data_IF_974521718885
#
_entry.id   IF_974521718885
#
_cell.length_a   1.000
_cell.length_b   1.000
_cell.length_c   1.000
_cell.angle_alpha   90.00
_cell.angle_beta   90.00
_cell.angle_gamma   90.00
#
_symmetry.space_group_name_H-M   'P 1'
#
loop_
_entity.id
_entity.type
_entity.pdbx_description
1 polymer ?
#
# COMPACT_ATOMS: atom_id res chain seq x y z
N UNK A 1 -15.64 -26.90 13.47
CA UNK A 1 -15.29 -26.07 14.93
C UNK A 1 -14.76 -24.93 14.33
N UNK A 2 -14.90 -23.84 13.54
CA UNK A 2 -13.95 -22.67 13.30
C UNK A 2 -13.24 -21.90 14.10
N UNK A 3 -12.20 -22.21 14.60
CA UNK A 3 -11.02 -21.36 15.54
C UNK A 3 -11.26 -20.72 14.85
N UNK A 4 -11.95 -19.33 15.35
CA UNK A 4 -11.60 -17.98 15.64
C UNK A 4 -10.20 -17.77 16.21
N UNK A 5 -9.42 -16.71 15.31
CA UNK A 5 -8.07 -16.43 15.72
C UNK A 5 -8.30 -15.84 17.11
N UNK A 6 -7.67 -16.04 18.33
CA UNK A 6 -7.52 -15.27 19.20
C UNK A 6 -7.31 -13.66 18.71
N UNK A 7 -7.92 -12.69 19.05
CA UNK A 7 -7.52 -11.46 18.99
C UNK A 7 -6.60 -10.97 19.79
N UNK A 8 -5.07 -11.07 19.44
CA UNK A 8 -4.17 -10.58 20.31
C UNK A 8 -4.12 -9.25 20.36
N UNK A 9 -3.72 -8.62 21.50
CA UNK A 9 -3.15 -6.67 21.86
C UNK A 9 -2.92 -6.81 20.64
N UNK A 10 -1.58 -6.97 19.72
CA UNK A 10 -1.21 -7.11 18.81
C UNK A 10 -2.55 -6.78 17.18
N UNK A 11 -3.01 -7.52 17.58
CA UNK A 11 -4.16 -7.37 16.11
C UNK A 11 -5.14 -6.33 16.07
N UNK A 12 -5.72 -6.42 17.85
CA UNK A 12 -6.59 -4.95 17.90
C UNK A 12 -5.82 -3.92 17.76
N UNK A 13 -5.18 -3.55 18.29
CA UNK A 13 -3.90 -2.45 18.06
C UNK A 13 -3.96 -2.13 16.59
N UNK A 14 -3.57 -2.69 15.84
CA UNK A 14 -3.74 -3.10 14.08
C UNK A 14 -4.83 -2.54 13.82
N UNK A 15 -6.11 -2.95 14.13
CA UNK A 15 -7.17 -2.84 14.10
C UNK A 15 -8.14 -1.23 14.10
N UNK A 16 -7.26 -0.81 15.52
CA UNK A 16 -7.34 0.45 15.69
C UNK A 16 -6.97 1.41 15.02
N UNK A 17 -5.32 1.24 14.53
CA UNK A 17 -4.81 1.90 13.68
C UNK A 17 -5.47 2.30 12.69
N UNK A 18 -6.28 1.31 11.66
CA UNK A 18 -6.95 1.17 10.73
C UNK A 18 -8.29 2.03 10.76
N UNK A 19 -8.87 1.64 11.50
CA UNK A 19 -10.16 2.11 12.39
C UNK A 19 -11.11 0.91 11.73
N UNK A 20 -10.50 -0.11 11.62
CA UNK A 20 -11.11 -1.25 11.13
C UNK A 20 -12.57 -1.32 12.30
N UNK A 21 -13.96 -1.63 12.78
CA UNK A 21 -14.80 -2.02 13.44
C UNK A 21 -15.82 -2.96 12.97
N UNK A 22 -15.71 -3.60 11.68
CA UNK A 22 -16.28 -4.48 10.81
C UNK A 22 -16.09 -5.94 11.98
N UNK A 23 -17.01 -6.88 11.18
CA UNK A 23 -17.04 -7.98 12.37
C UNK A 23 -15.00 -9.35 11.03
N UNK A 24 -15.06 -9.86 12.31
CA UNK A 24 -13.70 -10.61 11.67
C UNK A 24 -14.07 -12.06 11.39
N UNK A 25 -14.46 -11.89 10.39
CA UNK A 25 -14.88 -13.34 9.36
C UNK A 25 -13.51 -13.46 8.21
N UNK A 26 -13.67 -14.51 7.85
CA UNK A 26 -12.29 -14.79 6.60
C UNK A 26 -13.07 -14.23 5.29
N UNK A 27 -14.30 -13.36 4.94
CA UNK A 27 -15.04 -13.53 3.94
C UNK A 27 -14.21 -12.24 3.17
N UNK A 28 -14.84 -12.42 1.91
CA UNK A 28 -14.65 -11.67 0.89
C UNK A 28 -15.05 -9.69 1.37
N UNK A 29 -15.89 -9.90 1.47
CA UNK A 29 -16.35 -8.43 2.34
C UNK A 29 -15.72 -7.64 3.74
N UNK A 30 -14.98 -8.63 4.09
CA UNK A 30 -14.24 -8.40 5.68
C UNK A 30 -12.77 -8.07 4.88
N UNK A 31 -11.96 -8.60 4.04
CA UNK A 31 -10.82 -8.07 3.35
C UNK A 31 -10.67 -7.29 2.50
N UNK A 32 -12.25 -6.79 2.07
CA UNK A 32 -12.24 -5.76 1.24
C UNK A 32 -12.08 -4.32 1.94
N UNK A 33 -12.81 -4.48 3.26
CA UNK A 33 -13.09 -3.46 3.98
C UNK A 33 -11.72 -3.35 5.09
N UNK A 34 -11.02 -4.28 5.38
CA UNK A 34 -9.56 -4.33 5.73
C UNK A 34 -8.62 -3.58 4.94
N UNK A 35 -8.29 -3.64 3.50
CA UNK A 35 -8.04 -2.95 2.75
C UNK A 35 -8.61 -1.42 2.75
N UNK A 36 -10.02 -1.39 2.62
CA UNK A 36 -10.46 -0.29 2.66
C UNK A 36 -9.79 0.53 3.36
N UNK A 37 -10.17 0.21 4.80
CA UNK A 37 -9.58 1.18 6.07
C UNK A 37 -8.06 1.29 6.10
N UNK A 38 -7.30 0.48 5.99
CA UNK A 38 -5.97 0.46 5.69
C UNK A 38 -5.35 1.73 5.05
N UNK A 39 -5.81 1.90 3.10
CA UNK A 39 -5.23 2.85 2.64
C UNK A 39 -5.67 4.05 2.68
N UNK A 40 -7.00 4.16 3.56
CA UNK A 40 -7.54 5.58 4.06
C UNK A 40 -7.02 6.08 5.28
N UNK A 41 -6.24 5.13 6.05
CA UNK A 41 -5.40 5.61 7.53
C UNK A 41 -4.02 5.52 7.10
N UNK A 42 -3.25 4.25 6.60
CA UNK A 42 -1.84 4.30 6.98
C UNK A 42 -1.53 5.11 5.99
N UNK A 43 -0.95 5.91 5.41
CA UNK A 43 0.30 7.06 4.76
C UNK A 43 1.06 5.87 3.68
N UNK A 44 1.22 6.39 2.03
CA UNK A 44 2.26 5.59 1.74
C UNK A 44 3.63 6.90 2.07
N UNK A 45 4.79 6.45 2.83
CA UNK A 45 5.89 7.36 2.83
C UNK A 45 7.29 6.82 2.51
N UNK A 46 8.33 7.51 1.81
CA UNK A 46 9.85 7.42 1.91
C UNK A 46 10.36 7.82 2.65
N UNK A 47 10.14 8.73 3.91
CA UNK A 47 10.59 9.26 4.66
C UNK A 47 11.84 8.74 5.36
N UNK A 48 12.24 7.86 6.04
CA UNK A 48 12.75 7.02 6.40
C UNK A 48 14.22 6.97 5.50
N UNK A 49 13.97 6.49 4.52
CA UNK A 49 14.92 6.34 2.97
C UNK A 49 15.65 7.92 2.92
N UNK A 50 14.92 8.98 2.65
CA UNK A 50 15.45 10.36 2.83
C UNK A 50 16.21 10.78 3.69
N UNK A 51 15.69 10.08 4.84
CA UNK A 51 16.60 10.56 6.16
C UNK A 51 18.13 9.60 6.32
N UNK A 52 18.39 8.66 5.49
CA UNK A 52 19.02 7.29 5.87
C UNK A 52 19.54 6.51 7.08
N UNK A 53 18.08 6.62 7.17
CA UNK A 53 17.26 5.69 8.48
C UNK A 53 17.17 4.22 7.75
N UNK A 54 17.86 3.24 8.29
CA UNK A 54 17.85 1.59 7.82
C UNK A 54 16.56 1.04 7.57
N UNK A 55 16.12 0.81 6.52
CA UNK A 55 14.52 0.07 6.88
C UNK A 55 14.79 -1.21 7.24
N UNK A 56 13.88 -1.75 8.19
CA UNK A 56 13.92 -3.17 8.71
C UNK A 56 12.26 -3.62 8.35
N UNK A 57 12.21 -5.00 7.86
CA UNK A 57 10.95 -5.68 7.37
C UNK A 57 10.47 -6.70 8.30
N UNK A 58 11.02 -6.89 9.19
CA UNK A 58 10.81 -7.69 10.58
C UNK A 58 9.57 -7.13 10.46
N UNK A 59 8.60 -7.94 10.64
CA UNK A 59 7.11 -7.68 11.96
C UNK A 59 7.16 -6.80 13.15
N UNK A 60 8.23 -7.17 14.06
CA UNK A 60 7.59 -6.60 15.24
C UNK A 60 8.24 -4.84 14.69
N UNK A 61 9.62 -4.60 14.13
CA UNK A 61 10.04 -3.22 13.76
C UNK A 61 9.04 -2.36 12.92
N UNK A 62 8.45 -3.42 12.05
CA UNK A 62 6.91 -2.63 10.85
C UNK A 62 5.77 -2.51 11.87
N UNK A 63 5.38 -3.41 12.99
CA UNK A 63 4.38 -2.97 13.90
C UNK A 63 4.85 -1.85 14.95
N UNK A 64 5.73 -1.81 15.39
CA UNK A 64 6.10 -0.60 16.23
C UNK A 64 6.33 1.00 15.25
N UNK A 65 6.83 0.84 13.80
CA UNK A 65 6.75 2.01 13.36
C UNK A 65 5.05 2.23 12.77
N UNK A 66 4.79 1.28 12.42
CA UNK A 66 3.21 1.73 11.76
C UNK A 66 2.35 1.99 12.69
N UNK A 67 1.86 0.63 13.57
CA UNK A 67 1.22 0.64 14.41
C UNK A 67 1.24 1.71 15.52
N UNK A 68 2.46 1.54 16.04
CA UNK A 68 2.40 2.33 17.79
C UNK A 68 3.18 3.72 17.13
N UNK A 69 4.12 3.71 16.04
CA UNK A 69 4.44 5.39 16.04
C UNK A 69 3.82 5.96 15.29
N UNK A 70 2.13 5.08 14.95
CA UNK A 70 1.52 5.88 13.80
C UNK A 70 2.08 6.44 11.87
N UNK A 71 3.27 5.67 12.31
CA UNK A 71 4.01 6.33 10.81
C UNK A 71 3.25 5.74 9.57
N UNK A 72 3.71 5.86 8.34
CA UNK A 72 3.44 4.87 7.27
C UNK A 72 4.48 4.00 7.14
N UNK A 73 4.99 3.98 5.85
CA UNK A 73 6.00 2.96 5.18
C UNK A 73 5.81 3.08 3.24
N UNK A 74 6.81 2.09 2.90
CA UNK A 74 6.52 2.17 1.48
C UNK A 74 6.14 0.68 1.41
N UNK A 75 6.12 0.39 -0.29
CA UNK A 75 5.10 -0.91 -0.65
C UNK A 75 5.60 -2.18 0.21
N UNK A 76 7.15 -2.08 0.64
CA UNK A 76 7.88 -3.35 0.89
C UNK A 76 6.95 -3.36 2.88
N UNK A 77 7.44 -2.28 3.34
CA UNK A 77 6.93 -2.23 4.57
C UNK A 77 5.02 -2.39 4.88
N UNK A 78 4.34 -1.75 3.94
CA UNK A 78 3.26 -1.86 4.22
C UNK A 78 2.16 -3.33 3.74
N UNK A 79 2.78 -3.60 2.50
CA UNK A 79 2.53 -5.14 2.37
C UNK A 79 2.75 -6.16 3.11
N UNK A 80 4.40 -5.76 4.29
CA UNK A 80 4.45 -7.11 4.63
C UNK A 80 3.46 -7.46 5.96
N UNK A 81 3.69 -6.14 6.24
CA UNK A 81 2.44 -5.92 7.60
C UNK A 81 1.07 -6.02 7.89
N UNK A 82 0.78 -5.59 6.09
CA UNK A 82 -0.37 -5.98 6.10
C UNK A 82 -0.88 -7.41 5.76
N UNK A 83 0.03 -8.25 4.83
CA UNK A 83 0.21 -9.68 4.62
C UNK A 83 0.04 -10.44 6.32
N UNK A 84 0.78 -10.05 7.46
CA UNK A 84 0.99 -10.45 8.44
C UNK A 84 -0.53 -10.51 9.42
N UNK A 85 -1.34 -9.05 9.12
CA UNK A 85 -2.21 -8.98 9.58
C UNK A 85 -3.47 -10.00 9.25
N UNK A 86 -3.44 -10.26 7.95
CA UNK A 86 -4.52 -10.84 7.36
C UNK A 86 -4.20 -12.32 7.55
N UNK A 87 -3.12 -12.61 7.25
CA UNK A 87 -2.38 -14.01 8.14
C UNK A 87 -2.69 -14.31 9.37
N UNK A 88 -2.70 -13.62 10.20
CA UNK A 88 -2.46 -14.24 11.78
C UNK A 88 -4.35 -13.64 12.13
N UNK A 89 -5.40 -13.03 11.06
CA UNK A 89 -6.95 -13.53 10.60
C UNK A 89 -7.25 -14.35 10.18
N UNK A 90 -6.48 -15.33 10.09
CA UNK A 90 -6.83 -16.96 8.66
C UNK A 90 -7.40 -16.87 7.36
N UNK A 91 -6.56 -15.59 6.88
CA UNK A 91 -6.58 -15.40 5.45
C UNK A 91 -5.72 -16.31 4.67
N UNK A 92 -5.48 -17.35 3.95
CA UNK A 92 -4.24 -17.98 3.22
C UNK A 92 -3.75 -16.58 2.29
N UNK A 93 -2.52 -16.38 2.56
CA UNK A 93 -1.78 -15.33 1.82
C UNK A 93 -0.74 -15.82 1.16
N UNK A 94 -0.21 -15.30 0.20
CA UNK A 94 0.63 -15.58 -1.22
C UNK A 94 1.41 -13.97 -1.22
N UNK A 95 2.33 -14.11 -1.06
CA UNK A 95 3.34 -12.80 -1.49
C UNK A 95 4.18 -12.82 -2.85
N UNK A 96 4.00 -11.76 -3.54
CA UNK A 96 4.64 -11.71 -4.72
C UNK A 96 5.36 -10.77 -4.97
N UNK A 97 6.66 -10.55 -6.10
CA UNK A 97 7.17 -9.42 -6.50
C UNK A 97 6.29 -9.05 -7.81
N UNK A 98 6.12 -7.73 -7.72
CA UNK A 98 5.58 -6.68 -9.00
C UNK A 98 6.11 -5.85 -9.57
N UNK A 99 6.17 -5.91 -10.96
CA UNK A 99 6.79 -4.91 -11.59
C UNK A 99 6.05 -3.76 -12.10
N UNK A 100 6.10 -1.90 -11.58
CA UNK A 100 5.79 -1.06 -11.97
C UNK A 100 5.92 -0.30 -13.11
N UNK A 101 4.91 -0.52 -13.79
CA UNK A 101 4.71 -0.07 -15.29
C UNK A 101 3.88 1.68 -14.89
N UNK A 102 3.23 1.97 -14.23
CA UNK A 102 3.10 3.09 -14.24
C UNK A 102 3.81 4.31 -14.21
N UNK A 103 4.40 5.61 -15.25
CA UNK A 103 5.05 6.45 -14.28
C UNK A 103 6.91 6.11 -14.79
N UNK A 104 6.90 4.87 -15.45
CA UNK A 104 8.87 3.96 -15.09
C UNK A 104 8.66 4.09 -16.80
N UNK A 105 9.94 5.29 -16.86
CA UNK A 105 10.24 5.69 -18.20
C UNK A 105 11.36 4.23 -18.41
N UNK A 106 12.14 3.64 -17.65
CA UNK A 106 12.67 2.90 -17.98
C UNK A 106 12.77 1.31 -18.16
N UNK A 107 12.10 0.76 -18.93
CA UNK A 107 11.13 -0.56 -19.55
C UNK A 107 12.09 -1.61 -19.52
N UNK A 108 11.87 -2.84 -19.16
CA UNK A 108 10.92 -3.08 -18.59
C UNK A 108 11.47 -2.54 -17.30
N UNK A 109 10.34 -2.42 -15.94
CA UNK A 109 10.43 -2.02 -14.85
C UNK A 109 11.28 -3.28 -14.00
N UNK A 110 11.55 -2.83 -13.20
CA UNK A 110 12.28 -3.71 -11.82
C UNK A 110 11.34 -4.48 -11.15
N UNK A 111 11.42 -5.88 -10.79
CA UNK A 111 10.45 -6.22 -9.54
C UNK A 111 10.87 -5.48 -8.34
N UNK A 112 10.36 -4.36 -8.43
CA UNK A 112 10.40 -3.58 -6.81
C UNK A 112 9.24 -2.92 -5.96
N UNK A 113 7.98 -3.50 -6.29
CA UNK A 113 6.80 -3.63 -5.61
C UNK A 113 6.48 -5.15 -4.96
N UNK A 114 5.82 -4.57 -3.98
CA UNK A 114 4.81 -5.92 -3.44
C UNK A 114 3.55 -6.13 -3.24
N UNK A 115 3.05 -7.17 -3.87
CA UNK A 115 1.62 -7.23 -3.76
C UNK A 115 1.17 -8.65 -2.96
N UNK A 116 -0.26 -8.95 -2.63
CA UNK A 116 -0.36 -10.07 -2.04
C UNK A 116 -1.31 -10.72 -2.68
N UNK A 117 -1.41 -12.05 -2.85
CA UNK A 117 -2.44 -13.00 -3.21
C UNK A 117 -3.59 -13.27 -2.01
N UNK A 118 -4.57 -13.02 -1.81
CA UNK A 118 -5.32 -13.59 -0.29
C UNK A 118 -6.41 -14.50 -1.45
N UNK A 119 -6.65 -15.38 -0.40
CA UNK A 119 -7.94 -16.55 -0.92
C UNK A 119 -9.21 -16.17 0.29
N UNK A 120 -10.10 -16.06 -0.45
CA UNK A 120 -11.49 -15.37 0.64
C UNK A 120 -12.35 -16.23 -0.10
N UNK A 121 -13.41 -17.04 0.59
CA UNK A 121 -14.59 -17.43 0.18
C UNK A 121 -13.93 -18.61 -1.16
N UNK A 122 -12.98 -19.53 -1.55
CA UNK A 122 -12.56 -20.16 -2.13
C UNK A 122 -12.22 -19.74 -3.81
N UNK A 123 -11.91 -18.13 -3.57
CA UNK A 123 -11.70 -17.30 -4.50
C UNK A 123 -10.47 -16.54 -4.31
N UNK A 124 -9.60 -16.85 -5.42
CA UNK A 124 -7.90 -15.42 -5.18
C UNK A 124 -8.62 -13.92 -5.44
N UNK A 125 -8.04 -12.90 -4.85
CA UNK A 125 -8.27 -11.75 -4.65
C UNK A 125 -6.44 -11.31 -4.47
N UNK A 126 -6.64 -10.15 -5.40
CA UNK A 126 -5.01 -9.43 -5.34
C UNK A 126 -4.98 -8.30 -4.56
N UNK A 127 -4.39 -8.44 -3.31
CA UNK A 127 -4.56 -7.15 -2.78
C UNK A 127 -3.78 -6.20 -2.48
N UNK A 128 -3.67 -5.12 -2.24
CA UNK A 128 -2.34 -4.05 -2.17
C UNK A 128 -2.59 -2.75 -1.57
N UNK A 129 -2.03 -2.86 -0.50
CA UNK A 129 -2.37 -1.23 0.71
C UNK A 129 -1.16 -0.32 0.20
N UNK A 130 0.04 -0.80 -0.12
CA UNK A 130 1.62 -0.51 -0.42
C UNK A 130 1.78 0.54 -1.81
N UNK A 131 0.90 1.10 -2.52
CA UNK A 131 1.04 2.10 -3.89
C UNK A 131 0.51 3.54 -3.05
N UNK A 132 1.41 4.51 -3.47
CA UNK A 132 0.92 5.28 -3.62
C UNK A 132 -0.04 6.18 -4.67
N UNK A 133 -1.05 7.07 -4.44
CA UNK A 133 -1.77 7.44 -5.87
C UNK A 133 -2.65 6.55 -6.07
N UNK A 134 -3.91 6.51 -7.27
CA UNK A 134 -4.83 5.89 -7.65
C UNK A 134 -4.52 4.39 -8.00
N UNK A 135 -4.82 4.01 -6.85
CA UNK A 135 -5.06 1.77 -7.12
C UNK A 135 -6.14 1.60 -6.30
N UNK A 136 -6.31 0.40 -6.45
CA UNK A 136 -7.77 -0.27 -5.75
C UNK A 136 -7.78 -0.36 -4.81
N UNK A 137 -8.90 0.66 -4.57
CA UNK A 137 -9.06 0.66 -2.99
C UNK A 137 -9.85 -0.37 -1.81
N UNK A 138 -10.03 -1.64 -2.72
CA UNK A 138 -10.45 -2.87 -2.11
C UNK A 138 -9.51 -3.55 -2.99
N UNK A 139 -9.84 -4.91 -2.33
CA UNK A 139 -8.76 -6.05 -3.49
C UNK A 139 -9.96 -6.47 -5.05
N UNK A 140 -9.40 -6.83 -5.90
CA UNK A 140 -9.37 -7.11 -7.16
C UNK A 140 -9.37 -8.76 -7.33
N UNK A 141 -10.74 -9.04 -7.59
CA UNK A 141 -10.68 -10.80 -7.95
C UNK A 141 -9.45 -11.25 -9.30
N UNK A 142 -8.68 -11.77 -8.89
CA UNK A 142 -7.98 -13.08 -10.03
C UNK A 142 -8.78 -13.50 -11.16
N UNK A 143 -9.33 -12.76 -11.94
CA UNK A 143 -9.96 -13.38 -12.89
C UNK A 143 -9.66 -12.29 -14.39
N UNK A 144 -9.12 -12.88 -15.41
CA UNK A 144 -9.25 -12.63 -16.67
C UNK A 144 -10.05 -11.27 -17.07
N UNK A 145 -9.89 -10.40 -17.57
CA UNK A 145 -10.88 -9.50 -17.80
C UNK A 145 -11.96 -9.30 -17.85
N UNK A 146 -12.08 -9.22 -16.39
CA UNK A 146 -13.74 -9.28 -15.79
C UNK A 146 -13.10 -7.59 -14.83
N UNK A 147 -13.78 -6.56 -15.67
CA UNK A 147 -14.09 -5.15 -15.15
C UNK A 147 -15.08 -5.36 -13.34
N UNK A 148 -14.34 -4.74 -12.83
CA UNK A 148 -14.35 -4.37 -11.40
C UNK A 148 -14.43 -2.63 -11.18
N UNK A 149 -15.67 -2.11 -11.31
CA UNK A 149 -15.79 -0.71 -10.54
C UNK A 149 -15.39 -0.68 -9.23
N UNK A 150 -15.09 0.22 -8.73
CA UNK A 150 -14.96 0.63 -7.18
C UNK A 150 -15.13 1.67 -7.33
N UNK A 151 -16.51 2.79 -7.02
CA UNK A 151 -16.93 3.54 -7.12
C UNK A 151 -17.03 4.28 -8.77
N UNK A 152 -15.94 5.63 -8.48
CA UNK A 152 -15.74 6.23 -9.68
C UNK A 152 -14.33 5.36 -10.96
N UNK A 153 -13.70 4.79 -10.03
CA UNK A 153 -12.60 3.65 -10.79
C UNK A 153 -13.45 2.43 -11.23
N UNK A 154 -12.37 1.84 -11.85
CA UNK A 154 -12.68 0.75 -12.36
C UNK A 154 -11.45 0.05 -12.98
N UNK A 155 -10.87 -1.42 -12.29
CA UNK A 155 -10.09 -2.32 -12.12
C UNK A 155 -10.24 -3.50 -13.11
N UNK A 156 -9.36 -4.39 -13.77
CA UNK A 156 -9.20 -5.50 -14.04
C UNK A 156 -7.91 -5.91 -14.27
N UNK A 157 -7.80 -7.54 -14.02
CA UNK A 157 -6.64 -8.09 -14.66
C UNK A 157 -6.44 -8.92 -16.21
N UNK A 158 -5.64 -8.74 -16.76
CA UNK A 158 -5.59 -8.76 -18.26
C UNK A 158 -4.08 -10.36 -18.09
N UNK A 159 -3.92 -10.94 -18.71
CA UNK A 159 -2.48 -11.69 -19.18
C UNK A 159 -1.13 -11.43 -19.51
N UNK A 160 -0.16 -11.39 -19.82
CA UNK A 160 1.48 -11.52 -20.21
C UNK A 160 1.81 -12.96 -20.40
N UNK A 161 2.33 -12.95 -21.29
CA UNK A 161 3.35 -14.73 -21.05
C UNK A 161 4.15 -14.14 -20.42
N UNK A 162 4.77 -13.11 -20.11
CA UNK A 162 6.13 -13.50 -19.50
C UNK A 162 5.89 -12.91 -17.65
N UNK A 163 5.44 -11.38 -17.91
CA UNK A 163 4.98 -10.37 -17.47
C UNK A 163 4.32 -10.94 -16.22
N UNK A 164 3.20 -12.04 -16.37
CA UNK A 164 2.10 -12.79 -15.73
C UNK A 164 0.50 -11.70 -15.88
N UNK A 165 0.33 -11.89 -14.32
CA UNK A 165 -0.95 -10.66 -14.50
C UNK A 165 -0.68 -9.68 -14.84
N UNK A 166 -1.59 -8.54 -15.39
CA UNK A 166 -1.52 -7.44 -15.32
C UNK A 166 -2.67 -6.17 -14.97
N UNK A 167 -2.18 -5.63 -13.29
CA UNK A 167 -3.33 -4.61 -13.08
C UNK A 167 -3.62 -3.45 -14.14
N UNK A 168 -4.92 -3.34 -14.48
CA UNK A 168 -5.55 -2.41 -15.42
C UNK A 168 -6.12 -1.22 -14.89
N UNK A 169 -6.26 -0.16 -15.00
CA UNK A 169 -6.87 1.13 -14.77
C UNK A 169 -7.75 1.23 -16.30
N UNK A 170 -9.29 1.82 -15.76
CA UNK A 170 -9.85 2.62 -16.87
C UNK A 170 -9.70 3.71 -16.88
N UNK A 171 -8.97 4.37 -17.84
CA UNK A 171 -8.81 5.85 -18.04
C UNK A 171 -9.49 6.80 -19.32
N UNK A 172 -11.29 6.98 -19.39
CA UNK A 172 -11.89 7.17 -20.33
C UNK A 172 -11.85 5.82 -20.76
N UNK A 173 -11.85 5.71 -22.39
CA UNK A 173 -12.34 4.21 -23.01
C UNK A 173 -10.92 3.48 -23.09
N UNK A 174 -9.92 3.78 -22.52
CA UNK A 174 -8.72 3.30 -22.68
C UNK A 174 -8.20 2.69 -21.39
N UNK A 175 -7.47 1.28 -21.37
CA UNK A 175 -7.21 0.47 -20.03
C UNK A 175 -5.30 0.97 -19.93
N UNK A 176 -5.19 1.43 -18.92
CA UNK A 176 -3.38 1.62 -18.74
C UNK A 176 -3.11 0.53 -17.66
N UNK A 177 -1.89 0.01 -18.23
CA UNK A 177 -1.13 -0.91 -17.20
C UNK A 177 -0.42 -0.10 -16.14
N UNK A 178 -1.41 -0.76 -14.54
CA UNK A 178 -0.92 -0.10 -13.54
C UNK A 178 0.74 -0.86 -12.92
N UNK A 179 0.80 -2.06 -12.93
CA UNK A 179 1.92 -3.04 -12.50
C UNK A 179 1.47 -4.63 -13.07
N UNK A 180 2.49 -5.06 -13.07
CA UNK A 180 2.30 -6.56 -13.31
C UNK A 180 3.15 -7.64 -12.27
N UNK A 181 2.52 -8.77 -12.58
CA UNK A 181 3.42 -9.85 -11.42
C UNK A 181 2.99 -11.34 -11.67
N UNK A 182 4.46 -12.05 -11.65
CA UNK A 182 4.03 -13.31 -11.93
C UNK A 182 3.64 -13.89 -10.47
N UNK A 183 3.15 -14.92 -10.88
CA UNK A 183 3.07 -16.44 -9.68
C UNK A 183 3.82 -16.91 -9.04
N UNK A 184 4.98 -16.53 -8.46
CA UNK A 184 5.99 -16.76 -8.20
C UNK A 184 6.27 -16.13 -6.39
N UNK A 185 6.07 -17.26 -5.48
CA UNK A 185 6.08 -17.13 -4.14
C UNK A 185 7.20 -16.58 -3.85
N UNK A 186 6.89 -15.58 -2.86
CA UNK A 186 8.06 -14.81 -2.26
C UNK A 186 8.30 -14.70 -0.92
N UNK A 187 9.37 -15.25 -0.26
CA UNK A 187 9.65 -15.75 1.62
C UNK A 187 9.74 -13.65 1.86
N UNK A 188 9.85 -13.60 2.92
CA UNK A 188 10.33 -12.16 3.77
C UNK A 188 12.03 -11.57 3.17
N UNK A 189 12.40 -12.66 3.35
CA UNK A 189 13.78 -12.71 2.82
C UNK A 189 13.95 -12.27 1.51
N UNK A 190 13.39 -12.04 0.64
CA UNK A 190 13.69 -12.38 -0.94
C UNK A 190 13.44 -10.45 -1.19
N UNK A 191 12.58 -9.48 -0.17
CA UNK A 191 12.28 -8.60 -0.59
C UNK A 191 13.24 -8.01 -0.07
N UNK A 192 14.38 -8.17 0.66
CA UNK A 192 15.85 -7.43 1.33
C UNK A 192 16.53 -6.54 0.59
N UNK A 193 16.66 -8.06 -1.05
CA UNK A 193 17.61 -7.09 -1.69
C UNK A 193 17.12 -6.14 -2.80
N UNK A 194 15.73 -6.19 -2.84
CA UNK A 194 14.92 -4.91 -3.59
C UNK A 194 14.67 -4.17 -2.85
N UNK A 195 14.57 -4.17 -1.75
CA UNK A 195 14.31 -2.82 -0.70
C UNK A 195 15.90 -2.45 -0.15
N UNK A 196 16.44 -2.53 -0.35
CA UNK A 196 18.17 -2.48 -0.34
C UNK A 196 18.50 -1.80 -1.64
N UNK A 197 18.40 -2.39 -2.78
CA UNK A 197 18.12 -1.13 -3.95
C UNK A 197 17.57 -0.16 -3.87
N UNK A 198 16.33 0.05 -3.48
CA UNK A 198 15.19 0.65 -3.09
C UNK A 198 16.32 1.90 -2.29
N UNK A 199 16.69 1.47 -1.71
CA UNK A 199 16.75 2.20 -0.42
C UNK A 199 18.52 3.18 -0.38
N UNK A 200 19.26 2.59 -1.11
CA UNK A 200 20.63 2.75 -1.64
C UNK A 200 21.33 3.19 -2.80
N UNK A 201 20.58 2.69 -3.88
CA UNK A 201 20.72 2.70 -5.17
C UNK A 201 20.33 4.24 -5.51
N UNK A 202 21.77 4.58 -6.30
CA UNK A 202 21.61 6.42 -6.71
C UNK A 202 20.66 6.46 -7.63
N UNK A 203 20.35 5.58 -8.60
CA UNK A 203 19.13 6.10 -9.30
C UNK A 203 17.75 5.34 -9.00
N UNK A 204 17.71 5.12 -7.85
CA UNK A 204 16.42 4.93 -6.67
C UNK A 204 15.37 5.93 -6.99
N UNK A 205 14.52 5.86 -7.32
CA UNK A 205 13.47 7.41 -7.20
C UNK A 205 12.93 7.55 -5.86
N UNK A 206 12.97 6.17 -5.18
CA UNK A 206 12.89 7.00 -3.75
C UNK A 206 13.59 7.29 -2.75
N UNK A 207 15.07 8.04 -3.42
CA UNK A 207 15.84 8.57 -2.51
C UNK A 207 15.65 10.45 -3.18
N UNK A 208 14.95 10.44 -4.58
CA UNK A 208 15.15 11.48 -5.20
C UNK A 208 14.23 12.63 -4.77
N UNK A 209 13.35 12.07 -3.69
CA UNK A 209 12.39 13.12 -3.25
C UNK A 209 11.38 12.36 -2.09
N UNK A 210 10.59 13.46 -1.32
CA UNK A 210 9.37 12.86 -1.01
C UNK A 210 8.54 12.32 -1.42
N UNK A 211 8.02 11.27 -1.56
CA UNK A 211 6.70 10.93 -1.74
C UNK A 211 6.02 10.14 -0.61
N UNK A 212 5.14 11.17 -0.32
CA UNK A 212 4.04 10.64 0.64
C UNK A 212 2.57 10.56 -0.14
N UNK A 213 1.90 10.45 0.21
CA UNK A 213 0.03 9.54 0.01
C UNK A 213 -0.45 9.25 0.72
N UNK A 214 -1.61 9.56 1.65
CA UNK A 214 -2.66 9.14 1.96
C UNK A 214 -4.02 9.29 0.47
N UNK A 215 -5.30 8.37 1.26
CA UNK A 215 -6.09 8.39 0.82
C UNK A 215 -7.20 9.53 1.40
N UNK A 216 -8.12 9.95 0.76
CA UNK A 216 -9.06 10.82 1.56
C UNK A 216 -10.55 10.28 1.45
N UNK A 217 -11.61 10.97 1.95
CA UNK A 217 -12.59 10.63 1.37
C UNK A 217 -13.10 11.39 0.26
N UNK A 218 -12.86 12.82 -0.17
CA UNK A 218 -12.92 13.73 -0.74
C UNK A 218 -11.89 13.66 -1.64
N UNK A 219 -10.98 12.71 -1.41
CA UNK A 219 -9.84 12.58 -2.78
C UNK A 219 -8.53 11.97 -2.10
N UNK A 220 -7.17 12.80 -2.12
CA UNK A 220 -5.71 12.18 -1.75
C UNK A 220 -5.07 13.45 -1.30
N UNK A 221 -4.27 13.39 -0.11
CA UNK A 221 -3.44 14.42 0.03
C UNK A 221 -1.85 13.42 -0.34
N UNK A 222 -0.99 14.76 -0.92
CA UNK A 222 0.40 14.17 -1.29
C UNK A 222 1.42 15.13 -1.15
N UNK A 223 2.65 14.86 -0.84
CA UNK A 223 3.99 15.53 -0.45
C UNK A 223 4.72 15.56 -2.05
N UNK A 224 4.84 17.15 -2.57
CA UNK A 224 5.95 17.00 -3.43
C UNK A 224 6.89 18.24 -3.36
N UNK A 225 8.17 17.76 -3.41
CA UNK A 225 9.23 18.51 -2.73
C UNK A 225 8.49 19.20 -0.96
N UNK A 226 8.46 20.46 -0.95
CA UNK A 226 8.19 21.10 -0.23
C UNK A 226 6.29 21.21 0.11
N UNK A 227 6.15 20.99 -1.02
CA UNK A 227 4.27 20.90 -0.91
C UNK A 227 3.79 20.37 -0.39
N UNK A 228 2.85 20.62 0.54
CA UNK A 228 2.03 19.95 0.90
C UNK A 228 0.35 19.58 0.07
N UNK A 229 -0.60 19.05 -0.57
CA UNK A 229 -1.39 19.69 -1.67
C UNK A 229 -2.47 18.29 -1.00
N UNK A 230 -3.58 19.10 -0.84
CA UNK A 230 -4.92 18.82 0.02
C UNK A 230 -6.01 18.95 -0.85
N UNK A 231 -6.35 17.80 -1.34
CA UNK A 231 -7.36 17.34 -2.64
C UNK A 231 -8.62 17.83 -0.86
N UNK A 232 -9.72 18.34 -1.99
CA UNK A 232 -11.36 18.17 -1.78
C UNK A 232 -12.01 18.76 -2.59
N UNK A 233 -12.58 17.03 -3.02
CA UNK A 233 -12.82 17.30 -4.36
C UNK A 233 -12.45 17.90 -5.65
N UNK A 234 -12.76 18.92 -5.89
CA UNK A 234 -11.90 19.75 -7.25
C UNK A 234 -11.13 21.01 -6.81
N UNK A 235 -11.00 21.03 -5.55
CA UNK A 235 -10.05 21.82 -5.07
C UNK A 235 -8.76 21.30 -4.43
N UNK A 236 -7.53 22.33 -4.73
CA UNK A 236 -6.26 21.60 -4.55
C UNK A 236 -5.68 23.16 -3.80
N UNK A 237 -5.62 22.35 -2.29
CA UNK A 237 -4.96 23.67 -1.27
C UNK A 237 -3.62 23.47 -1.13
N UNK A 238 -2.89 24.19 -1.49
CA UNK A 238 -1.51 23.95 -1.11
C UNK A 238 -0.84 24.32 -0.01
N UNK A 239 -0.13 24.22 0.40
CA UNK A 239 0.58 24.40 1.63
C UNK A 239 2.31 24.30 1.94
N UNK A 240 3.20 24.90 2.10
CA UNK A 240 4.73 24.92 2.28
C UNK A 240 5.31 25.53 3.73
N UNK A 241 4.90 24.24 4.69
CA UNK A 241 5.66 24.52 5.87
C UNK A 241 7.03 24.97 5.86
N UNK A 242 7.35 26.18 6.49
CA UNK A 242 8.46 27.28 6.61
C UNK A 242 9.45 26.68 8.16
N UNK A 243 8.69 25.77 8.61
CA UNK A 243 9.55 25.55 10.05
C UNK A 243 9.38 23.81 10.30
N UNK A 244 10.17 23.50 11.43
CA UNK A 244 10.03 22.14 11.56
C UNK A 244 9.22 21.66 12.29
N UNK A 245 7.96 22.07 12.91
CA UNK A 245 7.29 22.70 13.63
C UNK A 245 5.79 22.05 13.09
N UNK A 246 5.72 23.18 12.18
CA UNK A 246 4.52 23.32 10.92
C UNK A 246 4.83 22.69 9.91
N UNK A 247 5.54 21.35 9.93
CA UNK A 247 6.04 20.38 8.54
C UNK A 247 5.39 19.56 9.86
N UNK A 248 5.62 19.26 10.74
CA UNK A 248 5.28 18.03 11.70
C UNK A 248 3.86 18.05 11.82
N UNK A 249 3.34 19.29 12.26
CA UNK A 249 1.72 19.68 12.08
C UNK A 249 1.20 19.31 10.79
N UNK A 250 1.55 19.75 9.56
CA UNK A 250 0.94 19.16 8.69
C UNK A 250 0.99 17.72 8.14
N UNK A 251 2.21 17.14 8.58
CA UNK A 251 2.01 15.54 8.62
C UNK A 251 1.30 14.67 9.84
N UNK A 252 0.91 15.69 10.75
CA UNK A 252 0.05 14.85 11.60
C UNK A 252 -1.42 15.09 11.28
N UNK A 253 -1.56 16.14 10.68
CA UNK A 253 -2.97 16.91 10.57
C UNK A 253 -3.40 16.24 9.22
N UNK A 254 -2.71 16.59 7.92
CA UNK A 254 -2.91 15.93 7.01
C UNK A 254 -3.06 14.35 6.43
N UNK A 255 -1.95 13.81 7.06
CA UNK A 255 -1.59 12.42 6.84
C UNK A 255 -1.78 11.29 7.84
N UNK A 256 -2.21 11.91 9.05
CA UNK A 256 -2.13 10.99 10.78
C UNK A 256 -0.59 10.51 10.39
N UNK A 257 0.57 10.92 10.16
CA UNK A 257 1.90 10.55 10.32
C UNK A 257 2.33 11.76 11.32
N UNK A 258 2.91 10.71 12.82
CA UNK A 258 3.45 10.74 13.69
C UNK A 258 5.03 11.08 13.92
N UNK A 259 5.92 12.61 14.03
CA UNK A 259 7.06 12.01 13.53
C UNK A 259 7.55 12.48 14.59
N UNK A 260 9.11 12.77 15.00
CA UNK A 260 9.33 12.70 16.44
C UNK A 260 9.84 13.57 16.68
N UNK A 261 10.14 14.27 17.63
CA UNK A 261 10.37 15.92 18.21
C UNK A 261 11.48 16.43 17.76
#
# INVERSE_FOLDING_TARGET
>A
MTNHPSQTPEIQAYLDRIGFQGKLDNGADTLAELQHCHIYSVPYENLDILKGVPLSLDIPDLYDKIVVRRRGGYCFELNALFGWLLGELGFPVTHYFARFWRDEDNLPPKRRHHVLQVEAEGARYLCDVGVGGNVPGRPVLIKEHLEQPQGTECYRLDRDPFFGWQLMERKGEDWRLIYSFAEEPQLPRDYVMASFWCEHAPESIFRQGPMVFIRTPEGRNTVAGDEFRIFAGKEVRILTPRTPEEKRDAFRQYFGIVLPE
#
